data_IF_547533578150
#
_entry.id   IF_547533578150
#
_cell.length_a   1.000
_cell.length_b   1.000
_cell.length_c   1.000
_cell.angle_alpha   90.00
_cell.angle_beta   90.00
_cell.angle_gamma   90.00
#
_symmetry.space_group_name_H-M   'P 1'
#
loop_
_entity.id
_entity.type
_entity.pdbx_description
1 polymer ?
#
# COMPACT_ATOMS: atom_id res chain seq x y z
N UNK A 1 -20.92 -0.71 -15.68
CA UNK A 1 -19.24 -1.16 -15.39
C UNK A 1 -19.53 -1.92 -14.00
N UNK A 2 -19.53 -3.07 -13.86
CA UNK A 2 -19.55 -3.96 -12.51
C UNK A 2 -18.43 -4.26 -11.98
N UNK A 3 -18.10 -4.20 -11.03
CA UNK A 3 -16.90 -4.82 -10.15
C UNK A 3 -17.19 -4.77 -9.08
N UNK A 4 -16.26 -5.74 -8.23
CA UNK A 4 -16.31 -6.21 -6.67
C UNK A 4 -15.39 -5.12 -5.82
N UNK A 5 -15.57 -4.70 -4.85
CA UNK A 5 -14.43 -4.31 -4.09
C UNK A 5 -14.27 -4.90 -2.56
N UNK A 6 -12.75 -4.80 -2.21
CA UNK A 6 -12.54 -5.70 -0.91
C UNK A 6 -11.42 -4.61 -0.62
N UNK A 7 -12.03 -4.30 0.61
CA UNK A 7 -10.89 -3.27 1.53
C UNK A 7 -9.94 -4.25 1.92
N UNK A 8 -8.63 -4.33 1.89
CA UNK A 8 -7.40 -5.32 2.18
C UNK A 8 -6.55 -4.46 3.23
N UNK A 9 -6.36 -4.75 4.62
CA UNK A 9 -5.50 -4.24 5.76
C UNK A 9 -4.64 -5.13 6.05
N UNK A 10 -3.16 -4.79 5.73
CA UNK A 10 -2.18 -6.23 6.67
C UNK A 10 -1.78 -5.00 7.99
N UNK A 11 -2.11 -5.95 8.96
CA UNK A 11 -1.77 -5.43 10.54
C UNK A 11 -0.11 -6.30 10.34
N UNK A 12 1.14 -5.45 10.39
CA UNK A 12 2.09 -6.25 10.27
C UNK A 12 2.58 -6.70 11.67
N UNK A 13 1.74 -6.34 13.08
CA UNK A 13 2.00 -6.33 14.40
C UNK A 13 2.74 -5.39 14.87
N UNK A 14 3.13 -4.47 14.35
CA UNK A 14 3.29 -2.74 14.97
C UNK A 14 3.27 -2.20 16.51
N UNK A 15 3.82 -1.66 17.22
CA UNK A 15 3.29 -1.43 18.53
C UNK A 15 2.46 -0.17 18.26
N UNK A 16 1.80 0.16 18.76
CA UNK A 16 0.19 0.85 18.59
C UNK A 16 -0.25 1.13 17.62
N UNK A 17 -0.54 -0.34 17.08
CA UNK A 17 -1.37 -0.19 15.68
C UNK A 17 -3.03 -0.50 16.44
N UNK A 18 -4.32 0.16 16.06
CA UNK A 18 -5.21 0.12 16.34
C UNK A 18 -6.02 0.29 14.92
N UNK A 19 -7.20 -0.54 14.63
CA UNK A 19 -7.27 -0.78 13.64
C UNK A 19 -9.24 -0.98 13.66
N UNK A 20 -9.24 -0.39 14.86
CA UNK A 20 -11.20 -0.41 15.62
C UNK A 20 -11.61 0.77 14.55
N UNK A 21 -10.94 1.63 14.82
CA UNK A 21 -11.60 3.23 13.55
C UNK A 21 -12.16 2.73 12.49
N UNK A 22 -10.42 2.30 12.19
CA UNK A 22 -11.01 1.48 10.25
C UNK A 22 -12.04 0.46 10.31
N UNK A 23 -12.23 -0.54 10.81
CA UNK A 23 -13.22 -1.37 11.00
C UNK A 23 -14.90 -0.69 10.55
N UNK A 24 -15.01 0.07 12.52
CA UNK A 24 -15.94 0.90 12.53
C UNK A 24 -16.62 1.68 10.99
N UNK A 25 -15.68 2.12 10.78
CA UNK A 25 -15.90 3.10 9.14
C UNK A 25 -16.12 2.34 8.48
N UNK A 26 -15.53 1.49 7.79
CA UNK A 26 -15.55 0.39 6.97
C UNK A 26 -16.99 -0.53 6.82
N UNK A 27 -17.32 -0.39 8.01
CA UNK A 27 -19.07 -1.44 8.20
C UNK A 27 -19.72 -0.37 8.06
N UNK A 28 -19.86 1.19 9.07
CA UNK A 28 -20.83 1.71 8.38
C UNK A 28 -21.17 2.18 6.99
N UNK A 29 -19.89 2.32 6.20
CA UNK A 29 -20.14 2.44 4.82
C UNK A 29 -20.47 1.02 4.10
N UNK A 30 -20.52 -0.08 4.43
CA UNK A 30 -20.68 -1.36 3.38
C UNK A 30 -19.82 -1.63 3.18
N UNK A 31 -18.76 -1.21 3.05
CA UNK A 31 -17.37 -1.91 1.87
C UNK A 31 -16.87 -3.21 3.20
N UNK A 32 -17.09 -4.44 2.17
CA UNK A 32 -16.34 -5.68 2.46
C UNK A 32 -15.02 -5.40 2.94
N UNK A 33 -14.49 -6.16 3.91
CA UNK A 33 -13.03 -5.89 4.37
C UNK A 33 -12.58 -6.57 4.79
N UNK A 34 -10.82 -6.89 4.64
CA UNK A 34 -10.42 -8.20 5.44
C UNK A 34 -9.11 -7.56 6.20
N UNK A 35 -8.73 -7.92 6.87
CA UNK A 35 -7.49 -7.31 8.08
C UNK A 35 -7.27 -9.03 8.19
N UNK A 36 -5.66 -9.06 7.66
CA UNK A 36 -4.90 -9.85 7.84
C UNK A 36 -3.62 -10.09 8.84
N UNK A 37 -3.42 -10.83 9.65
CA UNK A 37 -2.34 -10.45 10.46
C UNK A 37 -1.32 -10.98 10.38
N UNK A 38 -0.11 -10.57 10.39
CA UNK A 38 1.08 -11.13 9.77
C UNK A 38 2.49 -10.89 10.22
N UNK A 39 3.04 -10.92 11.50
CA UNK A 39 4.05 -10.50 12.22
C UNK A 39 5.34 -10.39 11.28
N UNK A 40 5.06 -9.38 10.02
CA UNK A 40 6.44 -9.02 9.35
C UNK A 40 7.52 -8.39 9.85
N UNK A 41 6.44 -7.29 10.88
CA UNK A 41 8.03 -6.50 12.08
C UNK A 41 9.17 -7.47 12.69
N UNK A 42 8.53 -8.15 13.49
CA UNK A 42 9.49 -9.24 14.24
C UNK A 42 10.54 -9.65 13.25
N UNK A 43 9.92 -10.16 11.88
CA UNK A 43 10.85 -10.52 10.96
C UNK A 43 11.95 -9.35 10.21
N UNK A 44 11.60 -8.64 10.36
CA UNK A 44 12.69 -7.19 9.85
C UNK A 44 13.34 -6.69 11.42
N UNK A 45 12.91 -6.56 12.07
CA UNK A 45 14.29 -6.38 13.19
C UNK A 45 14.88 -7.12 13.43
N UNK A 46 14.20 -8.67 13.48
CA UNK A 46 15.42 -9.72 13.37
C UNK A 46 16.24 -9.90 12.33
N UNK A 47 16.43 -9.30 11.18
CA UNK A 47 17.25 -9.54 9.91
C UNK A 47 18.11 -7.93 9.75
N UNK A 48 17.60 -7.04 10.27
CA UNK A 48 18.67 -5.63 9.75
C UNK A 48 18.83 -5.33 10.79
N UNK A 49 20.10 -4.52 11.19
CA UNK A 49 20.90 -4.42 12.00
C UNK A 49 20.07 -2.90 12.16
N UNK A 50 20.27 -2.20 13.29
CA UNK A 50 19.59 -0.94 13.93
C UNK A 50 20.26 0.36 12.88
N UNK A 51 21.24 0.10 12.64
CA UNK A 51 21.94 1.03 11.36
C UNK A 51 21.21 1.56 10.15
N UNK A 52 20.35 0.43 9.53
CA UNK A 52 20.16 0.16 8.43
C UNK A 52 18.71 0.61 8.50
N UNK A 53 17.90 1.56 7.27
CA UNK A 53 16.17 1.63 6.92
C UNK A 53 15.58 0.45 6.88
N UNK A 54 14.64 0.23 7.63
CA UNK A 54 13.85 -1.18 7.41
C UNK A 54 12.67 -0.86 6.48
N UNK A 55 12.36 0.26 5.92
CA UNK A 55 11.29 0.42 5.18
C UNK A 55 11.34 -0.37 3.44
N UNK A 56 12.17 -0.45 3.04
CA UNK A 56 12.83 -1.06 1.90
C UNK A 56 12.14 -3.06 2.02
N UNK A 57 12.59 -3.44 2.77
CA UNK A 57 12.25 -5.07 2.83
C UNK A 57 10.91 -4.73 3.59
N UNK A 58 10.04 -4.28 4.86
CA UNK A 58 8.85 -4.30 5.29
C UNK A 58 7.99 -3.81 3.66
N UNK A 59 8.30 -2.61 2.91
CA UNK A 59 7.67 -3.34 1.69
C UNK A 59 7.40 -4.20 0.78
N UNK A 60 8.79 -4.59 0.81
CA UNK A 60 8.91 -5.55 -0.32
C UNK A 60 7.73 -6.73 0.59
N UNK A 61 8.32 -7.35 1.69
CA UNK A 61 7.07 -8.18 2.22
C UNK A 61 5.91 -8.42 2.29
N UNK A 62 5.58 -6.67 2.92
CA UNK A 62 3.79 -6.12 2.27
C UNK A 62 3.28 -5.82 0.80
N UNK A 63 4.06 -5.97 0.37
CA UNK A 63 3.86 -5.68 -1.42
C UNK A 63 3.72 -7.71 -1.56
N UNK A 64 4.32 -8.18 -1.19
CA UNK A 64 4.53 -9.89 -1.65
C UNK A 64 3.24 -9.99 -1.24
N UNK A 65 2.74 -10.32 0.41
CA UNK A 65 1.49 -10.28 1.07
C UNK A 65 0.79 -10.29 0.44
N UNK A 66 0.24 -8.72 -0.23
CA UNK A 66 -1.46 -8.10 -0.64
C UNK A 66 -0.75 -8.97 -2.11
N UNK A 67 -0.14 -9.17 -2.76
CA UNK A 67 -0.27 -9.68 -4.38
C UNK A 67 -0.53 -11.44 -3.99
N UNK A 68 0.17 -12.11 -3.21
CA UNK A 68 -0.37 -13.38 -2.84
C UNK A 68 -1.85 -13.61 -2.77
N UNK A 69 -2.57 -12.71 -1.66
CA UNK A 69 -3.62 -12.81 -1.23
C UNK A 69 -4.87 -12.06 -2.35
N UNK A 70 -4.25 -11.19 -2.90
CA UNK A 70 -4.90 -10.59 -4.63
C UNK A 70 -5.30 -12.31 -5.14
N UNK A 71 -4.15 -12.52 -5.78
CA UNK A 71 -4.06 -14.05 -6.14
C UNK A 71 -4.87 -15.00 -6.29
N UNK A 72 -4.82 -15.60 -4.55
CA UNK A 72 -5.58 -16.25 -4.25
C UNK A 72 -6.95 -16.24 -3.93
N UNK A 73 -7.35 -15.32 -3.67
CA UNK A 73 -8.55 -14.58 -4.14
C UNK A 73 -9.06 -14.00 -5.41
N UNK A 74 -8.65 -14.04 -6.40
CA UNK A 74 -8.81 -14.48 -7.95
C UNK A 74 -8.82 -12.70 -8.11
N UNK A 75 -8.48 -11.42 -7.45
CA UNK A 75 -8.51 -9.90 -7.72
C UNK A 75 -7.26 -10.06 -8.75
N UNK A 76 -8.04 -9.32 -9.94
CA UNK A 76 -6.85 -9.10 -10.75
C UNK A 76 -6.56 -7.37 -10.51
N UNK A 77 -7.04 -6.19 -10.19
CA UNK A 77 -6.42 -5.12 -9.92
C UNK A 77 -6.78 -5.42 -8.37
N UNK A 78 -5.40 -4.19 -8.09
CA UNK A 78 -4.87 -3.46 -6.51
C UNK A 78 -4.51 -1.86 -6.68
N UNK A 79 -5.72 -1.69 -5.93
CA UNK A 79 -5.63 -0.34 -6.26
C UNK A 79 -4.93 0.14 -4.57
N UNK A 80 -4.61 1.29 -4.79
CA UNK A 80 -2.92 2.26 -4.06
C UNK A 80 -3.28 3.36 -3.45
N UNK A 81 -3.88 3.62 -2.05
CA UNK A 81 -3.70 4.82 -1.74
C UNK A 81 -2.82 6.37 -2.31
N UNK A 82 -2.01 5.67 -2.94
CA UNK A 82 -0.74 6.76 -2.96
C UNK A 82 -1.51 7.80 -3.67
N UNK A 83 -0.73 9.11 -3.61
CA UNK A 83 -1.32 10.37 -4.24
C UNK A 83 -0.34 10.98 -4.87
N UNK A 84 -0.90 12.03 -5.96
CA UNK A 84 0.24 13.13 -6.33
C UNK A 84 1.28 13.37 -5.59
N UNK A 85 1.86 13.83 -4.53
CA UNK A 85 2.57 14.46 -3.64
C UNK A 85 3.56 13.15 -3.49
N UNK A 86 2.73 12.19 -3.25
CA UNK A 86 3.73 10.55 -3.14
C UNK A 86 4.93 10.70 -4.25
N UNK A 87 3.67 10.58 -5.58
CA UNK A 87 4.67 10.62 -6.93
C UNK A 87 5.70 11.31 -7.18
N UNK A 88 5.27 12.57 -6.68
CA UNK A 88 6.42 13.97 -6.80
C UNK A 88 7.82 13.28 -5.86
N UNK A 89 7.17 13.23 -4.67
CA UNK A 89 8.58 13.12 -3.31
C UNK A 89 9.59 11.61 -4.28
N UNK A 90 9.00 10.65 -4.68
CA UNK A 90 9.25 9.39 -5.04
C UNK A 90 10.42 9.90 -6.58
N UNK A 91 9.52 10.98 -6.94
CA UNK A 91 10.47 11.10 -8.64
C UNK A 91 12.15 11.90 -8.35
N UNK A 92 11.38 12.85 -7.02
CA UNK A 92 12.36 14.01 -6.75
C UNK A 92 13.78 12.84 -5.55
N UNK A 93 13.29 12.09 -5.03
CA UNK A 93 14.04 11.30 -4.22
C UNK A 93 15.02 10.14 -5.36
N UNK A 94 14.22 9.82 -5.93
CA UNK A 94 14.95 8.75 -7.29
C UNK A 94 15.95 9.65 -7.84
N UNK A 95 15.49 11.05 -8.38
CA UNK A 95 16.92 11.80 -9.05
C UNK A 95 18.06 11.96 -7.88
N UNK A 96 18.00 12.52 -6.94
CA UNK A 96 18.74 13.48 -5.76
C UNK A 96 19.40 12.37 -5.64
N UNK A 97 19.19 10.69 -4.98
CA UNK A 97 19.61 9.78 -4.45
C UNK A 97 20.07 9.01 -5.52
N UNK A 98 19.35 8.72 -6.40
CA UNK A 98 19.70 7.51 -7.25
C UNK A 98 19.99 7.98 -8.83
N UNK A 99 19.96 9.64 -9.24
CA UNK A 99 20.41 9.59 -10.47
C UNK A 99 19.38 9.16 -11.80
N UNK A 100 18.36 8.51 -11.37
CA UNK A 100 16.87 8.03 -11.95
C UNK A 100 16.11 9.06 -12.09
N UNK A 101 15.38 8.82 -13.78
CA UNK A 101 14.14 9.64 -13.08
C UNK A 101 12.85 8.56 -13.65
N UNK A 102 13.24 8.19 -12.15
CA UNK A 102 11.77 6.81 -12.27
C UNK A 102 10.71 7.55 -11.04
N UNK A 103 9.43 7.05 -10.73
CA UNK A 103 8.26 7.40 -10.16
C UNK A 103 7.52 6.18 -10.60
N UNK A 104 6.23 6.45 -9.46
CA UNK A 104 5.23 5.57 -8.97
C UNK A 104 4.39 5.85 -10.43
N UNK A 105 3.87 4.95 -11.01
CA UNK A 105 3.11 4.94 -12.52
C UNK A 105 1.56 4.83 -12.16
N UNK A 106 0.67 5.28 -12.39
CA UNK A 106 -0.72 5.89 -11.94
C UNK A 106 -0.97 4.28 -12.07
N UNK A 107 -0.73 3.40 -13.21
CA UNK A 107 -1.21 2.58 -13.58
C UNK A 107 0.05 1.59 -14.16
N UNK A 108 0.56 -0.05 -13.21
CA UNK A 108 1.21 -0.69 -13.53
C UNK A 108 0.46 -2.18 -14.07
N UNK A 109 1.49 -3.11 -14.61
CA UNK A 109 1.37 -4.35 -14.75
C UNK A 109 2.41 -5.02 -13.80
N UNK A 110 1.62 -6.03 -12.81
CA UNK A 110 3.08 -6.59 -12.08
C UNK A 110 4.04 -7.49 -12.60
N UNK A 111 5.43 -7.14 -12.38
CA UNK A 111 6.43 -8.02 -12.66
C UNK A 111 5.80 -9.94 -13.14
N UNK A 112 4.98 -10.28 -12.44
CA UNK A 112 4.65 -11.43 -12.63
C UNK A 112 3.32 -11.61 -13.84
N UNK A 113 2.99 -10.10 -14.13
CA UNK A 113 2.36 -9.70 -15.30
C UNK A 113 0.21 -10.52 -14.78
N UNK A 114 0.17 -10.83 -13.49
CA UNK A 114 -1.01 -11.06 -12.74
C UNK A 114 -1.75 -10.45 -12.26
N UNK A 115 -1.54 -9.25 -12.16
CA UNK A 115 -2.47 -8.28 -11.16
C UNK A 115 -2.05 -6.92 -12.30
N UNK A 116 -2.90 -5.97 -12.34
CA UNK A 116 -2.97 -4.36 -12.62
C UNK A 116 -2.88 -3.59 -11.22
N UNK A 117 -1.67 -3.46 -11.34
CA UNK A 117 -2.18 -2.00 -9.91
C UNK A 117 -2.29 -0.72 -10.61
N UNK A 118 -3.13 0.07 -10.04
CA UNK A 118 -4.01 1.11 -10.08
C UNK A 118 -3.53 2.38 -8.71
N UNK A 119 -3.70 3.34 -8.88
CA UNK A 119 -3.35 4.44 -8.12
C UNK A 119 -4.69 5.72 -8.24
N UNK A 120 -5.57 5.48 -7.90
CA UNK A 120 -6.98 6.10 -7.97
C UNK A 120 -6.15 7.75 -7.83
N UNK A 121 -5.76 7.86 -6.61
CA UNK A 121 -5.71 9.20 -6.38
C UNK A 121 -4.02 10.02 -6.99
N UNK A 122 -3.74 9.32 -8.39
CA UNK A 122 -2.47 9.90 -8.59
C UNK A 122 -2.57 10.97 -8.76
N UNK A 123 -3.09 11.76 -8.72
CA UNK A 123 -3.89 13.42 -9.60
C UNK A 123 -4.10 14.39 -8.62
N UNK A 124 -4.33 13.49 -6.97
CA UNK A 124 -5.33 14.25 -6.14
C UNK A 124 -4.18 15.33 -5.41
N UNK A 125 -4.09 15.85 -4.73
CA UNK A 125 -3.34 16.73 -3.90
C UNK A 125 -3.45 16.05 -2.60
N UNK A 126 -2.40 15.62 -1.97
CA UNK A 126 -2.19 15.37 -0.37
C UNK A 126 -3.34 16.13 0.66
N UNK A 127 -3.90 17.93 0.40
CA UNK A 127 -4.08 18.62 1.40
C UNK A 127 -5.81 18.35 0.95
N UNK A 128 -6.18 18.38 -0.39
CA UNK A 128 -7.67 17.76 -0.81
C UNK A 128 -8.23 16.44 0.17
N UNK A 129 -6.80 15.45 -0.05
CA UNK A 129 -7.56 14.06 0.59
C UNK A 129 -7.76 14.57 2.09
N UNK A 130 -6.66 15.43 3.05
CA UNK A 130 -7.04 15.45 4.63
C UNK A 130 -8.81 16.63 4.88
N UNK A 131 -8.76 17.11 3.38
CA UNK A 131 -9.64 17.89 3.92
C UNK A 131 -11.35 17.18 3.40
N UNK A 132 -11.22 15.98 2.56
CA UNK A 132 -11.93 15.05 2.84
C UNK A 132 -12.42 14.62 3.52
N UNK A 133 -11.31 13.94 4.58
CA UNK A 133 -10.94 12.85 5.53
C UNK A 133 -11.52 13.53 6.66
N UNK A 134 -11.68 15.01 6.96
CA UNK A 134 -11.86 15.49 7.92
C UNK A 134 -14.00 16.19 8.47
#
# INVERSE_FOLDING_TARGET
MEFEILSFTLDQSQPGWNDEKLKAWLDEQKIPFEILTRDTYSIVKEKIPETKTYCSLCSRLRRGIIYRYAREHGFNKIALGHHRDDLIRTYLMSILYNGQTKSMPPKLLTDDKQHIVIRPLAYCQENDIIKFAE
#
